data_IF_078721008040
#
_entry.id   IF_078721008040
#
_cell.length_a   1.000
_cell.length_b   1.000
_cell.length_c   1.000
_cell.angle_alpha   90.00
_cell.angle_beta   90.00
_cell.angle_gamma   90.00
#
_symmetry.space_group_name_H-M   'P 1'
#
loop_
_entity.id
_entity.type
_entity.pdbx_description
1 polymer ?
#
# COMPACT_ATOMS: atom_id res chain seq x y z
N UNK A 1 39.50 -13.94 -6.08
CA UNK A 1 38.15 -13.94 -5.59
C UNK A 1 38.15 -15.10 -4.84
N UNK A 2 37.46 -14.81 -3.47
CA UNK A 2 37.76 -15.10 -2.58
C UNK A 2 36.75 -16.34 -2.34
N UNK A 3 36.34 -17.71 -2.81
CA UNK A 3 35.88 -18.24 -2.73
C UNK A 3 35.92 -19.81 -1.58
N UNK A 4 34.55 -19.32 -0.47
CA UNK A 4 35.02 -20.42 0.95
C UNK A 4 33.77 -20.83 1.19
N UNK A 5 34.49 -22.26 1.69
CA UNK A 5 33.57 -23.32 2.00
C UNK A 5 32.61 -23.75 3.20
N UNK A 6 31.36 -24.07 3.21
CA UNK A 6 30.90 -24.82 4.60
C UNK A 6 30.42 -26.42 3.84
N UNK A 7 30.64 -27.08 4.68
CA UNK A 7 29.62 -28.53 4.40
C UNK A 7 28.71 -28.27 5.67
N UNK A 8 27.20 -29.14 4.63
CA UNK A 8 26.38 -29.27 5.68
C UNK A 8 25.92 -30.29 6.80
N UNK A 9 25.98 -29.69 7.52
CA UNK A 9 25.11 -30.17 8.29
C UNK A 9 24.16 -29.35 9.44
N UNK A 10 22.97 -29.00 9.43
CA UNK A 10 22.01 -28.82 10.61
C UNK A 10 21.62 -27.07 10.46
N UNK A 11 20.66 -27.53 10.08
CA UNK A 11 19.87 -25.45 10.32
C UNK A 11 19.49 -25.14 11.47
N UNK A 12 20.28 -25.97 12.59
CA UNK A 12 20.05 -26.03 14.31
C UNK A 12 21.69 -24.71 14.77
N UNK A 13 22.62 -23.92 13.28
CA UNK A 13 23.65 -23.64 14.05
C UNK A 13 24.10 -22.66 13.36
N UNK A 14 23.11 -21.94 12.39
CA UNK A 14 22.79 -20.34 12.62
C UNK A 14 22.13 -19.53 13.49
N UNK A 15 22.92 -19.36 14.74
CA UNK A 15 22.30 -18.62 15.92
C UNK A 15 21.80 -17.53 15.45
N UNK A 16 20.58 -17.09 15.49
CA UNK A 16 20.30 -14.96 15.38
C UNK A 16 21.45 -14.64 15.89
N UNK A 17 22.15 -13.47 15.27
CA UNK A 17 22.32 -12.01 15.53
C UNK A 17 23.43 -11.72 16.25
N UNK A 18 24.39 -12.70 16.79
CA UNK A 18 25.37 -12.03 17.38
C UNK A 18 26.72 -12.74 16.61
N UNK A 19 27.15 -12.08 15.61
CA UNK A 19 28.92 -11.67 15.60
C UNK A 19 29.29 -13.00 15.55
N UNK A 20 29.72 -13.70 15.55
CA UNK A 20 30.70 -14.54 15.46
C UNK A 20 30.44 -15.73 14.72
N UNK A 21 31.91 -16.08 13.98
CA UNK A 21 31.60 -17.35 13.31
C UNK A 21 31.57 -18.53 13.96
N UNK A 22 30.87 -19.57 13.98
CA UNK A 22 31.00 -20.62 14.51
C UNK A 22 32.50 -21.64 14.70
N UNK A 23 33.07 -22.49 15.13
CA UNK A 23 34.09 -23.68 14.99
C UNK A 23 34.30 -24.05 13.84
N UNK A 24 33.02 -24.87 13.26
CA UNK A 24 33.16 -25.57 11.87
C UNK A 24 33.39 -24.37 10.73
N UNK A 25 32.45 -23.54 10.70
CA UNK A 25 33.09 -22.25 9.69
C UNK A 25 34.58 -21.83 9.77
N UNK A 26 34.78 -21.45 10.91
CA UNK A 26 36.06 -21.01 11.00
C UNK A 26 37.60 -22.40 10.41
N UNK A 27 37.01 -23.68 10.83
CA UNK A 27 37.69 -24.94 10.78
C UNK A 27 37.79 -24.93 8.86
N UNK A 28 36.63 -24.77 7.93
CA UNK A 28 36.53 -24.90 6.61
C UNK A 28 36.83 -23.66 5.99
N UNK A 29 36.79 -22.54 6.26
CA UNK A 29 37.34 -21.34 6.03
C UNK A 29 39.17 -21.44 5.69
N UNK A 30 39.63 -21.89 6.65
CA UNK A 30 41.00 -22.05 6.94
C UNK A 30 41.42 -23.39 6.31
N UNK A 31 40.80 -24.43 5.61
CA UNK A 31 41.01 -25.48 5.02
C UNK A 31 40.78 -24.91 3.48
N UNK A 32 40.00 -24.72 2.96
CA UNK A 32 39.81 -23.79 1.84
C UNK A 32 40.95 -22.82 1.15
N UNK A 33 41.64 -22.46 2.32
CA UNK A 33 42.56 -21.48 2.25
C UNK A 33 44.05 -22.05 1.86
N UNK A 34 44.06 -22.87 2.47
CA UNK A 34 45.20 -24.35 3.08
C UNK A 34 45.20 -24.72 0.78
N UNK A 35 44.05 -25.11 0.68
CA UNK A 35 43.77 -25.96 -0.31
C UNK A 35 44.48 -25.05 -1.20
N UNK A 36 43.93 -23.43 -1.09
CA UNK A 36 43.97 -22.36 -3.23
C UNK A 36 45.32 -21.99 -3.03
N UNK A 37 46.20 -22.48 -1.58
CA UNK A 37 47.94 -22.61 -1.03
C UNK A 37 48.14 -23.86 -2.33
N UNK A 38 47.73 -24.78 -2.48
CA UNK A 38 48.09 -26.31 -2.61
C UNK A 38 48.64 -26.97 -1.93
N UNK A 39 48.31 -26.78 -0.49
CA UNK A 39 48.76 -27.35 0.53
C UNK A 39 47.63 -28.30 1.31
N UNK A 40 47.83 -29.46 1.09
CA UNK A 40 46.49 -30.70 1.47
C UNK A 40 47.02 -31.28 3.08
N UNK A 41 48.21 -31.30 3.99
CA UNK A 41 48.65 -32.02 4.61
C UNK A 41 49.32 -30.20 5.56
N UNK A 42 48.61 -30.20 6.58
CA UNK A 42 48.76 -29.22 7.64
C UNK A 42 48.83 -29.69 9.25
N UNK A 43 50.30 -29.03 9.64
CA UNK A 43 50.36 -29.59 11.10
C UNK A 43 49.30 -29.35 11.98
N UNK A 44 48.74 -29.88 12.73
CA UNK A 44 47.51 -29.29 13.50
C UNK A 44 47.11 -27.89 14.38
N UNK A 45 48.96 -27.61 14.99
CA UNK A 45 49.11 -26.73 15.26
C UNK A 45 49.45 -25.37 14.33
N UNK A 46 49.39 -25.60 13.08
CA UNK A 46 49.72 -24.69 12.34
C UNK A 46 48.04 -24.49 11.88
N UNK A 47 47.16 -25.53 11.52
CA UNK A 47 45.66 -25.33 11.04
C UNK A 47 45.03 -24.12 12.27
N UNK A 48 45.17 -24.84 13.28
CA UNK A 48 44.51 -24.37 14.97
C UNK A 48 45.10 -22.67 14.56
N UNK A 49 46.30 -22.79 14.16
CA UNK A 49 47.11 -21.13 14.69
C UNK A 49 46.51 -20.12 13.43
N UNK A 50 46.12 -20.98 12.13
CA UNK A 50 45.69 -20.11 11.26
C UNK A 50 44.58 -19.84 11.33
N UNK A 51 43.18 -20.96 11.92
CA UNK A 51 41.87 -20.10 12.33
C UNK A 51 41.62 -19.40 13.17
N UNK A 52 42.62 -19.01 14.14
CA UNK A 52 43.01 -18.01 14.61
C UNK A 52 43.17 -16.82 14.37
N UNK A 53 43.96 -16.76 13.52
CA UNK A 53 44.47 -15.52 12.53
C UNK A 53 43.23 -15.34 11.90
N UNK A 54 42.72 -15.88 11.19
CA UNK A 54 41.93 -15.36 10.26
C UNK A 54 40.63 -14.82 10.90
N UNK A 55 39.92 -15.37 12.05
CA UNK A 55 38.52 -15.01 12.46
C UNK A 55 38.87 -13.80 13.63
N UNK A 56 38.19 -13.04 13.74
CA UNK A 56 38.40 -11.57 14.84
C UNK A 56 37.24 -12.14 15.98
N UNK A 57 37.67 -12.16 17.28
CA UNK A 57 37.04 -12.67 18.56
C UNK A 57 37.09 -13.79 18.63
N UNK A 58 37.78 -14.68 18.27
CA UNK A 58 37.98 -16.07 18.58
C UNK A 58 38.68 -16.76 19.47
N UNK A 59 38.52 -17.04 20.38
CA UNK A 59 39.44 -18.16 21.31
C UNK A 59 40.47 -18.85 20.54
N UNK A 60 41.67 -18.87 21.18
CA UNK A 60 42.51 -19.83 20.89
C UNK A 60 42.07 -21.13 20.02
N UNK A 61 42.23 -21.26 18.94
CA UNK A 61 41.82 -23.09 18.55
C UNK A 61 42.37 -23.79 18.73
N UNK A 62 42.21 -25.15 19.44
CA UNK A 62 42.91 -26.37 20.23
C UNK A 62 42.87 -27.32 18.74
N UNK A 63 43.49 -28.40 19.21
CA UNK A 63 42.89 -29.46 18.57
C UNK A 63 41.94 -30.36 19.22
N UNK A 64 41.68 -30.14 20.40
CA UNK A 64 40.65 -30.76 21.24
C UNK A 64 38.66 -30.13 20.53
N UNK A 65 39.48 -28.29 20.27
CA UNK A 65 38.02 -27.43 19.95
C UNK A 65 37.79 -28.39 17.88
N UNK A 66 39.32 -28.72 17.60
CA UNK A 66 38.96 -29.22 15.93
C UNK A 66 38.73 -30.65 16.26
N UNK A 67 38.79 -31.29 16.80
CA UNK A 67 37.93 -32.69 17.27
C UNK A 67 36.80 -32.68 17.47
N UNK A 68 35.98 -31.62 17.87
CA UNK A 68 34.91 -32.02 18.39
C UNK A 68 34.03 -31.37 17.22
N UNK A 69 34.68 -30.64 16.06
CA UNK A 69 33.90 -30.37 14.78
C UNK A 69 33.68 -31.54 14.00
N UNK A 70 32.31 -31.79 13.56
CA UNK A 70 32.04 -32.80 12.50
C UNK A 70 33.19 -32.98 11.17
N UNK A 71 33.63 -33.74 10.68
CA UNK A 71 35.00 -33.74 9.56
C UNK A 71 34.10 -34.05 8.71
N UNK A 72 34.36 -33.29 7.33
CA UNK A 72 33.63 -32.90 6.18
C UNK A 72 34.15 -33.65 5.22
N UNK A 73 33.92 -33.34 3.76
CA UNK A 73 35.12 -33.45 2.74
C UNK A 73 35.74 -32.61 2.60
N UNK A 74 35.57 -31.51 3.10
CA UNK A 74 36.83 -30.38 2.58
C UNK A 74 38.09 -30.61 3.93
N UNK A 75 38.54 -31.11 5.18
CA UNK A 75 39.43 -31.62 5.70
C UNK A 75 39.14 -32.96 6.68
N UNK A 76 39.83 -33.61 6.76
CA UNK A 76 39.83 -34.67 7.90
C UNK A 76 41.36 -34.43 9.38
N UNK A 77 40.84 -34.57 10.53
CA UNK A 77 42.05 -34.45 11.38
C UNK A 77 42.17 -35.91 11.54
N UNK A 78 43.37 -36.21 11.94
CA UNK A 78 43.63 -37.94 12.04
C UNK A 78 43.68 -38.18 13.65
N UNK A 79 43.14 -36.95 14.05
CA UNK A 79 43.40 -37.42 16.00
C UNK A 79 44.81 -37.03 16.58
N UNK A 80 45.52 -37.10 15.66
CA UNK A 80 46.93 -37.36 16.20
C UNK A 80 47.94 -35.78 16.01
N UNK A 81 48.13 -35.24 14.91
CA UNK A 81 48.86 -34.22 14.43
C UNK A 81 48.59 -33.98 13.27
N UNK A 82 48.27 -34.62 12.01
CA UNK A 82 47.95 -33.88 11.36
C UNK A 82 46.27 -33.62 10.38
N UNK A 83 45.95 -32.41 10.02
CA UNK A 83 44.92 -31.98 9.33
C UNK A 83 45.29 -32.38 7.52
N UNK A 84 44.28 -33.15 6.60
CA UNK A 84 44.68 -33.54 5.36
C UNK A 84 43.13 -32.51 5.14
N UNK A 85 43.53 -31.54 4.16
CA UNK A 85 42.72 -30.45 3.07
C UNK A 85 42.37 -31.12 2.19
N UNK A 86 41.35 -31.33 1.64
CA UNK A 86 40.94 -31.80 0.44
C UNK A 86 39.84 -31.08 -0.35
N UNK A 87 40.24 -31.18 -2.02
CA UNK A 87 39.78 -30.57 -2.78
C UNK A 87 38.06 -30.64 -2.63
N UNK A 88 37.45 -31.61 -2.18
CA UNK A 88 36.21 -32.35 -1.95
C UNK A 88 35.40 -31.43 -1.93
N UNK A 89 34.69 -31.06 -3.24
CA UNK A 89 33.33 -30.89 -3.11
C UNK A 89 32.57 -30.28 -2.02
N UNK A 90 33.40 -29.54 -1.48
CA UNK A 90 32.68 -28.48 -0.46
C UNK A 90 32.05 -27.15 -0.96
N UNK A 91 30.57 -27.11 -0.46
CA UNK A 91 30.09 -25.99 -0.26
C UNK A 91 30.50 -24.41 0.05
N UNK A 92 30.65 -23.55 -1.04
CA UNK A 92 31.36 -22.52 -0.66
C UNK A 92 30.55 -21.25 0.09
N UNK A 93 31.44 -21.10 0.82
CA UNK A 93 29.98 -19.87 1.97
C UNK A 93 29.57 -18.44 1.25
N UNK A 94 30.49 -18.71 0.20
CA UNK A 94 29.80 -17.62 -1.12
C UNK A 94 29.74 -18.87 -2.71
N UNK A 95 28.87 -19.30 -3.38
CA UNK A 95 29.05 -20.38 -4.15
C UNK A 95 28.63 -19.45 -4.84
N UNK A 96 27.81 -18.08 -5.73
CA UNK A 96 27.91 -17.11 -6.17
C UNK A 96 28.14 -15.95 -5.38
N UNK A 97 29.32 -15.09 -5.43
CA UNK A 97 29.46 -13.63 -5.03
C UNK A 97 28.42 -12.48 -6.31
N UNK A 98 27.74 -12.11 -5.28
CA UNK A 98 26.31 -11.45 -5.21
C UNK A 98 27.25 -9.52 -5.65
N UNK A 99 28.03 -9.37 -4.62
CA UNK A 99 28.57 -8.12 -4.45
C UNK A 99 29.06 -7.75 -3.35
N UNK A 100 28.82 -6.77 -3.19
CA UNK A 100 29.89 -5.94 -1.51
C UNK A 100 29.08 -4.37 -1.22
N UNK A 101 29.45 -4.02 -0.29
CA UNK A 101 28.96 -2.93 0.60
C UNK A 101 30.07 -2.39 1.80
N UNK A 102 30.48 -1.32 1.59
CA UNK A 102 31.23 -0.80 2.73
C UNK A 102 30.40 0.31 3.97
N UNK A 103 30.56 -0.52 4.98
CA UNK A 103 29.96 0.03 6.08
C UNK A 103 31.00 1.11 7.14
N UNK A 104 29.79 1.98 7.55
CA UNK A 104 30.58 2.82 8.30
C UNK A 104 31.56 2.62 9.37
N UNK A 105 31.66 1.46 9.74
CA UNK A 105 32.31 1.00 10.63
C UNK A 105 34.03 0.27 10.02
N UNK A 106 34.41 0.49 8.90
CA UNK A 106 35.01 0.37 8.16
C UNK A 106 35.10 -1.06 8.07
N UNK A 107 34.01 -2.15 8.05
CA UNK A 107 33.95 -3.56 7.68
C UNK A 107 33.56 -3.44 6.07
N UNK A 108 33.56 -4.29 5.49
CA UNK A 108 33.04 -4.57 3.91
C UNK A 108 32.04 -6.05 4.12
N UNK A 109 30.56 -5.79 3.91
CA UNK A 109 29.85 -6.59 4.00
C UNK A 109 29.75 -7.87 2.17
N UNK A 110 29.92 -8.56 2.42
CA UNK A 110 29.65 -9.54 1.15
C UNK A 110 28.37 -9.81 0.69
N UNK A 111 27.53 -9.95 0.03
CA UNK A 111 26.50 -10.58 -0.03
C UNK A 111 26.79 -12.09 -1.64
N UNK A 112 26.21 -12.99 -1.15
CA UNK A 112 26.14 -14.33 -2.14
C UNK A 112 25.23 -15.03 -1.89
N UNK A 113 25.15 -16.41 -2.49
CA UNK A 113 24.18 -17.45 -2.28
C UNK A 113 24.77 -18.49 -1.84
N UNK A 114 24.51 -19.46 -0.87
CA UNK A 114 25.06 -20.64 -0.72
C UNK A 114 24.23 -21.55 -1.44
N UNK A 115 24.91 -22.41 -2.21
CA UNK A 115 24.15 -23.58 -2.63
C UNK A 115 24.89 -25.19 -2.12
N UNK A 116 24.06 -25.93 -1.78
CA UNK A 116 24.43 -27.40 -1.87
C UNK A 116 24.56 -28.21 -3.17
N UNK A 117 25.51 -28.56 -3.56
CA UNK A 117 26.18 -29.33 -4.53
C UNK A 117 25.55 -30.88 -4.85
N UNK A 118 24.78 -31.26 -3.76
CA UNK A 118 24.24 -32.64 -3.44
C UNK A 118 23.13 -32.45 -3.64
N UNK A 119 22.40 -31.17 -4.18
CA UNK A 119 21.04 -30.50 -4.39
C UNK A 119 19.62 -31.23 -3.35
N UNK A 120 19.81 -31.69 -2.23
CA UNK A 120 19.11 -31.47 -0.62
C UNK A 120 19.23 -30.52 -0.17
N UNK A 121 19.14 -29.55 -0.31
CA UNK A 121 19.13 -28.06 0.62
C UNK A 121 19.07 -27.24 -0.35
N UNK A 122 17.89 -26.38 -0.10
CA UNK A 122 17.45 -25.17 -1.43
C UNK A 122 18.46 -24.63 -1.09
N UNK A 123 18.93 -23.46 -2.32
CA UNK A 123 19.84 -22.60 -2.31
C UNK A 123 19.50 -21.41 -1.12
N UNK A 124 19.87 -20.35 -0.38
CA UNK A 124 19.67 -18.80 0.32
C UNK A 124 21.11 -18.21 0.21
N UNK A 125 20.79 -16.82 0.66
CA UNK A 125 21.36 -15.82 0.25
C UNK A 125 22.00 -16.08 1.70
N UNK A 126 23.47 -15.37 1.64
CA UNK A 126 24.24 -15.00 2.59
C UNK A 126 24.66 -14.24 2.83
N UNK A 127 25.42 -13.11 3.67
CA UNK A 127 26.06 -12.23 4.19
C UNK A 127 27.30 -12.18 4.84
N UNK A 128 28.45 -12.03 4.26
CA UNK A 128 29.37 -12.55 4.77
C UNK A 128 30.15 -10.99 5.27
N UNK A 129 30.08 -10.84 6.53
CA UNK A 129 31.05 -9.41 7.29
C UNK A 129 32.60 -9.72 7.42
N UNK A 130 33.55 -8.74 6.29
CA UNK A 130 34.51 -8.98 7.02
C UNK A 130 35.37 -7.60 7.57
N UNK A 131 36.31 -7.27 8.16
CA UNK A 131 36.78 -6.53 9.02
C UNK A 131 38.40 -6.73 8.89
N UNK A 132 39.02 -5.33 8.65
CA UNK A 132 40.42 -5.61 8.98
C UNK A 132 40.94 -7.03 8.14
N UNK A 133 41.02 -7.99 7.14
CA UNK A 133 40.97 -8.91 7.02
C UNK A 133 40.43 -10.49 7.63
N UNK A 134 39.62 -9.98 8.55
CA UNK A 134 39.28 -11.04 9.40
C UNK A 134 37.78 -11.42 9.13
N UNK A 135 36.77 -12.52 9.26
CA UNK A 135 35.74 -12.65 8.97
C UNK A 135 35.08 -12.24 10.34
N UNK A 136 34.08 -11.50 10.43
CA UNK A 136 33.59 -11.12 11.93
C UNK A 136 31.95 -11.51 11.63
N UNK A 137 31.27 -11.45 10.85
CA UNK A 137 29.92 -12.85 10.79
C UNK A 137 29.57 -13.52 9.60
N UNK A 138 28.63 -14.55 9.67
CA UNK A 138 28.07 -14.73 8.57
C UNK A 138 26.89 -15.22 8.77
N UNK A 139 25.81 -14.80 8.10
CA UNK A 139 24.40 -15.02 8.37
C UNK A 139 23.68 -15.25 7.24
N UNK A 140 22.76 -15.47 6.84
CA UNK A 140 21.67 -16.26 6.24
C UNK A 140 20.69 -14.79 5.89
N UNK A 141 20.40 -14.25 4.60
CA UNK A 141 19.98 -12.90 4.31
C UNK A 141 18.40 -13.25 3.82
N UNK A 142 17.39 -12.60 4.83
CA UNK A 142 15.79 -12.28 4.01
C UNK A 142 16.54 -11.72 2.44
N UNK A 143 15.20 -12.26 1.16
CA UNK A 143 15.50 -12.06 -0.03
C UNK A 143 13.58 -11.63 0.02
N UNK A 144 13.33 -10.35 -0.81
CA UNK A 144 12.42 -9.60 -1.12
C UNK A 144 12.29 -9.58 -2.82
N UNK A 145 11.38 -9.62 -3.25
CA UNK A 145 11.26 -9.40 -4.59
C UNK A 145 10.30 -8.02 -4.81
N UNK A 146 11.29 -6.90 -5.38
CA UNK A 146 10.34 -5.53 -5.21
C UNK A 146 10.07 -5.29 -7.12
N UNK A 147 8.44 -4.87 -6.76
CA UNK A 147 7.81 -4.73 -8.00
C UNK A 147 7.31 -3.82 -8.09
N UNK A 148 7.50 -2.89 -9.46
CA UNK A 148 6.47 -1.81 -9.24
C UNK A 148 4.83 -1.94 -9.67
N UNK A 149 4.41 -2.91 -9.11
CA UNK A 149 2.99 -3.25 -9.58
C UNK A 149 2.69 -4.13 -8.58
N UNK A 150 1.26 -3.57 -8.04
CA UNK A 150 1.01 -3.88 -6.78
C UNK A 150 0.53 -5.85 -6.74
N UNK A 151 1.10 -6.28 -5.22
CA UNK A 151 0.82 -7.10 -4.93
C UNK A 151 -1.20 -7.21 -4.50
N UNK A 152 -1.69 -8.31 -4.73
CA UNK A 152 -2.75 -8.77 -4.16
C UNK A 152 -4.01 -8.80 -5.28
N UNK A 153 -4.23 -8.01 -6.33
CA UNK A 153 -5.06 -7.81 -7.42
C UNK A 153 -4.33 -8.22 -8.63
N UNK A 154 -3.28 -8.59 -8.98
CA UNK A 154 -2.14 -8.78 -10.16
C UNK A 154 -2.26 -8.04 -11.08
N UNK A 155 -1.45 -7.77 -12.63
CA UNK A 155 -0.89 -7.24 -13.56
C UNK A 155 -2.42 -7.15 -14.64
N UNK A 156 -3.22 -6.09 -14.42
CA UNK A 156 -4.39 -5.95 -15.64
C UNK A 156 -3.70 -5.24 -16.38
N UNK A 157 -3.85 -5.60 -17.96
CA UNK A 157 -3.38 -5.02 -19.17
C UNK A 157 -4.68 -5.24 -19.92
N UNK A 158 -4.31 -3.93 -20.56
CA UNK A 158 -5.66 -3.45 -22.21
C UNK A 158 -5.10 -4.38 -22.91
N UNK A 159 -6.24 -4.71 -24.26
CA UNK A 159 -6.13 -5.08 -25.14
C UNK A 159 -5.40 -4.57 -26.33
N UNK A 160 -4.32 -5.47 -26.65
CA UNK A 160 -3.62 -4.59 -27.64
C UNK A 160 -2.89 -3.58 -27.64
N UNK A 161 -1.97 -3.42 -25.87
CA UNK A 161 -0.75 -2.57 -25.38
C UNK A 161 -0.11 -3.32 -25.03
N UNK A 162 1.35 -2.77 -24.76
CA UNK A 162 1.86 -3.07 -24.34
C UNK A 162 2.49 -2.18 -22.72
N UNK A 163 2.96 -3.15 -22.00
CA UNK A 163 3.08 -2.72 -20.56
C UNK A 163 4.66 -2.81 -20.28
N UNK A 164 5.60 -2.09 -19.84
CA UNK A 164 7.12 -1.84 -19.43
C UNK A 164 6.70 -2.24 -17.63
N UNK A 165 6.99 -3.24 -16.92
CA UNK A 165 7.04 -4.22 -15.87
C UNK A 165 8.43 -4.22 -14.97
N UNK A 166 8.62 -3.72 -13.87
CA UNK A 166 9.98 -3.45 -13.44
C UNK A 166 9.93 -4.38 -12.19
N UNK A 167 10.94 -5.13 -11.82
CA UNK A 167 11.01 -6.36 -11.06
C UNK A 167 12.74 -6.25 -10.53
N UNK A 168 12.85 -5.98 -9.36
CA UNK A 168 14.30 -6.42 -8.70
C UNK A 168 14.54 -7.13 -7.44
N UNK A 169 15.34 -7.95 -6.87
CA UNK A 169 15.32 -8.92 -5.44
C UNK A 169 16.33 -7.97 -4.58
N UNK A 170 15.99 -7.55 -3.53
CA UNK A 170 16.54 -6.60 -2.55
C UNK A 170 16.84 -7.73 -1.42
N UNK A 171 18.19 -7.88 -1.25
CA UNK A 171 18.81 -8.88 0.09
C UNK A 171 19.06 -8.02 1.38
N UNK A 172 17.92 -8.31 2.31
CA UNK A 172 18.11 -7.56 3.53
C UNK A 172 18.22 -5.61 3.56
N UNK A 173 18.06 -5.11 1.93
CA UNK A 173 18.53 -3.93 1.47
C UNK A 173 19.43 -3.72 0.49
N UNK A 174 20.10 -4.57 0.13
CA UNK A 174 21.53 -4.86 -0.68
C UNK A 174 21.01 -5.17 -2.28
N UNK A 175 21.19 -4.39 -2.98
CA UNK A 175 20.92 -4.66 -4.53
C UNK A 175 21.65 -5.08 -5.11
N UNK A 176 22.11 -5.98 -5.91
CA UNK A 176 22.91 -6.84 -6.55
C UNK A 176 22.79 -6.69 -7.99
N UNK A 177 23.85 -6.14 -9.08
CA UNK A 177 24.51 -5.83 -10.20
C UNK A 177 24.64 -7.36 -10.49
N UNK A 178 24.88 -8.25 -9.88
CA UNK A 178 25.11 -9.70 -10.84
C UNK A 178 24.04 -10.53 -10.50
N UNK A 179 22.73 -10.12 -10.62
CA UNK A 179 21.52 -10.59 -10.71
C UNK A 179 21.17 -10.54 -11.95
N UNK A 180 20.55 -11.47 -12.54
CA UNK A 180 19.78 -11.00 -13.99
C UNK A 180 18.13 -12.36 -14.28
N UNK A 181 17.54 -11.20 -14.91
CA UNK A 181 16.29 -11.79 -14.30
C UNK A 181 15.36 -11.94 -15.91
N UNK A 182 14.62 -13.24 -15.92
CA UNK A 182 13.70 -13.69 -16.88
C UNK A 182 11.97 -13.52 -16.86
N UNK A 183 11.60 -13.44 -17.76
CA UNK A 183 10.30 -13.31 -17.72
C UNK A 183 9.48 -14.58 -18.31
N UNK A 184 8.83 -15.37 -17.44
CA UNK A 184 7.62 -16.13 -18.83
C UNK A 184 6.49 -16.46 -17.87
N UNK A 185 5.34 -16.54 -19.55
CA UNK A 185 4.10 -16.54 -19.09
C UNK A 185 3.14 -17.85 -20.25
N UNK A 186 2.90 -18.60 -19.87
CA UNK A 186 2.72 -19.46 -21.11
C UNK A 186 1.18 -18.99 -21.72
N UNK A 187 0.53 -18.66 -20.70
CA UNK A 187 -0.98 -17.16 -21.24
C UNK A 187 -0.54 -16.12 -22.10
N UNK A 188 0.66 -15.24 -21.89
CA UNK A 188 0.83 -14.38 -22.53
C UNK A 188 1.69 -15.15 -23.42
N UNK A 189 2.01 -16.26 -24.05
CA UNK A 189 3.12 -16.77 -24.58
C UNK A 189 4.45 -16.17 -24.60
N UNK A 190 5.07 -15.87 -23.46
CA UNK A 190 6.52 -15.28 -23.26
C UNK A 190 7.06 -16.72 -22.89
N UNK A 191 8.27 -16.31 -23.18
CA UNK A 191 9.48 -18.18 -23.38
C UNK A 191 10.52 -17.85 -22.47
N UNK A 192 10.45 -17.25 -21.51
CA UNK A 192 11.76 -17.19 -20.19
C UNK A 192 12.65 -16.32 -21.43
N UNK A 193 12.10 -14.90 -21.48
CA UNK A 193 12.63 -14.01 -22.24
C UNK A 193 13.49 -13.14 -21.28
N UNK A 194 14.55 -12.63 -21.19
CA UNK A 194 15.37 -11.83 -20.64
C UNK A 194 15.00 -10.24 -20.80
N UNK A 195 15.05 -9.93 -19.33
CA UNK A 195 14.38 -8.21 -19.39
C UNK A 195 15.86 -7.09 -19.52
N UNK A 196 15.24 -6.37 -19.88
CA UNK A 196 16.61 -5.09 -19.84
C UNK A 196 17.20 -4.80 -18.34
N UNK A 197 18.37 -4.51 -18.25
CA UNK A 197 19.28 -4.73 -17.19
C UNK A 197 19.50 -3.06 -16.66
N UNK A 198 18.73 -3.23 -15.32
CA UNK A 198 18.68 -1.25 -15.00
C UNK A 198 19.79 -1.43 -14.05
N UNK A 199 20.31 -0.42 -14.17
CA UNK A 199 21.55 -0.69 -12.83
C UNK A 199 21.19 -0.74 -11.39
N UNK A 200 20.30 0.49 -10.88
CA UNK A 200 19.63 0.71 -9.69
C UNK A 200 18.74 -0.49 -9.15
N UNK A 201 18.26 -1.00 -10.02
CA UNK A 201 16.95 -1.78 -9.67
C UNK A 201 16.41 -3.47 -10.58
N UNK A 202 17.61 -3.84 -10.65
CA UNK A 202 17.24 -5.35 -11.50
C UNK A 202 16.68 -5.29 -12.55
N UNK A 203 15.39 -4.94 -13.30
CA UNK A 203 15.08 -6.02 -14.44
C UNK A 203 14.08 -4.85 -15.13
N UNK A 204 13.93 -4.08 -16.14
CA UNK A 204 12.59 -4.03 -17.06
C UNK A 204 12.12 -5.07 -18.00
N UNK A 205 10.71 -5.01 -18.35
CA UNK A 205 10.49 -6.23 -19.20
C UNK A 205 9.17 -5.35 -19.59
N UNK A 206 9.32 -5.36 -21.14
CA UNK A 206 8.04 -4.49 -21.87
C UNK A 206 7.10 -5.62 -22.08
N UNK A 207 6.10 -5.92 -22.21
CA UNK A 207 5.21 -7.24 -22.69
C UNK A 207 4.73 -6.52 -24.11
N UNK A 208 4.81 -6.82 -25.23
CA UNK A 208 4.67 -6.12 -26.29
C UNK A 208 3.11 -6.20 -26.76
N UNK A 209 2.47 -5.56 -27.58
CA UNK A 209 0.58 -5.51 -27.71
C UNK A 209 0.39 -6.63 -28.48
N UNK A 210 1.55 -7.28 -29.11
CA UNK A 210 1.07 -8.60 -29.70
C UNK A 210 0.94 -9.74 -28.49
N UNK A 211 1.58 -9.97 -27.66
CA UNK A 211 1.00 -10.72 -26.66
C UNK A 211 0.21 -10.59 -25.80
N UNK A 212 -0.39 -9.12 -25.88
CA UNK A 212 -2.02 -8.94 -25.26
C UNK A 212 -3.14 -8.70 -26.12
N UNK A 213 -3.16 -9.55 -27.42
CA UNK A 213 -3.97 -9.55 -28.36
C UNK A 213 -5.20 -10.60 -28.11
N UNK A 214 -4.85 -11.20 -26.89
CA UNK A 214 -6.03 -12.32 -26.56
C UNK A 214 -6.70 -12.02 -24.97
N UNK A 215 -7.88 -11.93 -24.99
CA UNK A 215 -7.91 -11.72 -23.33
C UNK A 215 -7.11 -12.88 -22.39
N UNK A 216 -6.55 -12.63 -21.38
CA UNK A 216 -6.34 -13.60 -20.44
C UNK A 216 -7.16 -13.40 -18.92
N UNK A 217 -7.49 -14.67 -18.25
CA UNK A 217 -7.78 -14.21 -17.07
C UNK A 217 -7.02 -15.55 -16.32
N UNK A 218 -6.63 -14.66 -15.08
CA UNK A 218 -5.68 -15.24 -13.71
C UNK A 218 -4.60 -15.89 -14.55
N UNK A 219 -3.81 -15.29 -15.43
CA UNK A 219 -2.37 -15.97 -16.38
C UNK A 219 -1.53 -16.19 -15.37
N UNK A 220 -0.58 -16.71 -15.43
CA UNK A 220 0.43 -16.26 -14.51
C UNK A 220 1.53 -16.16 -15.01
N UNK A 221 2.31 -14.79 -15.04
CA UNK A 221 3.63 -14.18 -15.24
C UNK A 221 4.52 -14.41 -14.25
N UNK A 222 5.96 -15.29 -14.45
CA UNK A 222 6.81 -15.71 -13.79
C UNK A 222 7.94 -14.78 -13.78
N UNK A 223 8.81 -14.78 -12.75
CA UNK A 223 9.79 -13.84 -12.59
C UNK A 223 10.52 -14.44 -11.72
N UNK A 224 11.82 -14.81 -12.64
CA UNK A 224 12.69 -15.89 -12.24
C UNK A 224 14.38 -15.05 -12.54
N UNK A 225 14.62 -14.83 -10.81
CA UNK A 225 16.49 -14.51 -10.75
C UNK A 225 17.58 -15.38 -10.69
N UNK A 226 18.55 -14.63 -11.45
CA UNK A 226 19.99 -15.64 -11.94
C UNK A 226 21.12 -15.40 -11.78
N UNK A 227 22.02 -15.72 -11.47
CA UNK A 227 23.23 -15.67 -11.61
C UNK A 227 24.31 -16.34 -12.50
N UNK A 228 25.14 -15.91 -12.85
CA UNK A 228 26.11 -16.74 -13.83
C UNK A 228 27.07 -17.66 -12.83
N UNK A 229 27.04 -19.23 -13.86
CA UNK A 229 27.34 -19.55 -13.61
C UNK A 229 28.56 -20.84 -14.61
N UNK A 230 29.41 -20.63 -13.97
CA UNK A 230 30.32 -20.87 -14.95
C UNK A 230 30.22 -22.77 -15.15
N UNK A 231 29.41 -23.59 -14.64
CA UNK A 231 29.67 -25.17 -14.61
C UNK A 231 29.75 -25.13 -16.40
N UNK A 232 30.71 -25.52 -16.80
CA UNK A 232 30.76 -26.14 -18.42
C UNK A 232 29.84 -27.28 -18.98
N UNK A 233 29.01 -27.60 -17.78
CA UNK A 233 27.67 -28.70 -18.44
C UNK A 233 26.28 -27.98 -18.13
N UNK A 234 26.21 -26.99 -17.26
CA UNK A 234 24.97 -26.33 -17.12
C UNK A 234 24.77 -25.75 -18.70
N UNK A 235 23.95 -24.57 -18.26
CA UNK A 235 23.30 -23.53 -18.98
C UNK A 235 23.65 -22.13 -18.92
N UNK A 236 24.72 -21.94 -18.31
CA UNK A 236 25.36 -20.69 -17.71
C UNK A 236 24.54 -19.96 -16.74
N UNK A 237 23.76 -20.24 -16.52
CA UNK A 237 22.84 -19.66 -15.42
C UNK A 237 21.92 -20.75 -14.53
N UNK A 238 22.63 -20.01 -12.86
CA UNK A 238 21.80 -20.80 -11.90
C UNK A 238 20.67 -19.60 -11.03
N UNK A 239 19.52 -20.66 -10.88
CA UNK A 239 18.43 -20.20 -10.71
C UNK A 239 18.67 -20.12 -8.87
N UNK A 240 18.46 -18.38 -8.46
CA UNK A 240 18.44 -18.16 -7.50
C UNK A 240 17.03 -17.89 -6.80
N UNK A 241 16.10 -17.58 -6.93
CA UNK A 241 14.79 -16.87 -6.23
C UNK A 241 13.66 -17.20 -7.75
N UNK A 242 12.65 -17.19 -7.52
CA UNK A 242 11.41 -16.73 -7.99
C UNK A 242 10.06 -16.39 -7.67
N UNK A 243 9.39 -15.59 -8.45
CA UNK A 243 8.14 -15.28 -7.96
C UNK A 243 7.29 -15.26 -9.16
N UNK A 244 6.06 -15.23 -8.55
CA UNK A 244 4.66 -15.44 -9.42
C UNK A 244 3.88 -14.29 -9.27
N UNK A 245 3.19 -14.09 -10.68
CA UNK A 245 2.25 -13.09 -10.45
C UNK A 245 1.00 -13.10 -11.77
N UNK A 246 -0.22 -12.96 -11.16
CA UNK A 246 -1.51 -12.66 -11.72
C UNK A 246 -1.56 -11.94 -12.49
N UNK A 247 -1.94 -12.02 -14.09
CA UNK A 247 -1.51 -11.35 -15.01
C UNK A 247 -3.34 -11.20 -15.87
N UNK A 248 -3.84 -10.57 -16.35
CA UNK A 248 -5.00 -10.17 -17.09
C UNK A 248 -5.08 -9.70 -17.83
N UNK A 249 -5.30 -10.37 -19.24
CA UNK A 249 -5.57 -9.32 -20.58
C UNK A 249 -7.19 -9.02 -20.49
N UNK A 250 -7.91 -7.66 -20.22
CA UNK A 250 -9.31 -7.57 -20.06
C UNK A 250 -9.64 -6.14 -20.52
N UNK A 251 -10.49 -5.88 -21.51
CA UNK A 251 -10.91 -4.82 -22.07
C UNK A 251 -11.58 -3.93 -20.73
N UNK A 252 -11.61 -2.69 -20.73
CA UNK A 252 -11.56 -1.48 -20.10
C UNK A 252 -13.33 -1.19 -20.03
N UNK A 253 -13.81 -1.72 -18.57
CA UNK A 253 -15.24 -1.85 -18.57
C UNK A 253 -15.70 -0.50 -17.19
N UNK A 254 -15.23 0.71 -17.99
CA UNK A 254 -15.56 1.59 -16.57
C UNK A 254 -16.70 1.67 -16.52
N UNK A 255 -17.35 1.66 -15.00
CA UNK A 255 -18.63 2.17 -14.61
C UNK A 255 -18.37 2.83 -13.25
N UNK A 256 -19.06 3.87 -12.80
CA UNK A 256 -19.33 4.34 -11.69
C UNK A 256 -20.57 3.45 -10.72
N UNK A 257 -19.69 3.61 -9.57
CA UNK A 257 -21.05 3.15 -8.39
C UNK A 257 -20.47 4.16 -7.19
N UNK A 258 -21.27 4.23 -6.33
CA UNK A 258 -21.59 5.06 -4.94
C UNK A 258 -21.82 4.46 -3.90
N UNK A 259 -21.35 5.05 -2.73
CA UNK A 259 -21.68 4.58 -1.40
C UNK A 259 -22.29 6.13 -1.09
N UNK A 260 -23.61 5.98 0.27
CA UNK A 260 -23.96 6.90 0.32
C UNK A 260 -24.08 7.13 2.31
N UNK A 261 -23.30 7.80 3.01
CA UNK A 261 -23.18 8.24 4.21
C UNK A 261 -24.47 8.35 5.05
N UNK A 262 -24.16 7.13 6.20
CA UNK A 262 -25.64 7.71 7.32
C UNK A 262 -24.66 7.46 8.51
N UNK A 263 -24.68 8.67 9.06
CA UNK A 263 -24.11 9.02 10.14
C UNK A 263 -22.60 8.55 10.15
N UNK A 264 -21.72 7.66 10.78
CA UNK A 264 -20.61 7.58 10.78
C UNK A 264 -20.55 5.91 9.50
N UNK A 265 -21.12 5.47 9.37
CA UNK A 265 -21.38 4.44 8.40
C UNK A 265 -21.74 4.78 6.85
N UNK A 266 -21.70 3.93 5.83
CA UNK A 266 -21.67 4.03 4.94
C UNK A 266 -22.65 2.63 3.94
N UNK A 267 -23.56 2.96 3.02
CA UNK A 267 -24.49 2.20 2.28
C UNK A 267 -24.81 2.32 1.22
N UNK A 268 -24.83 0.94 0.53
CA UNK A 268 -24.23 0.74 -1.12
C UNK A 268 -25.62 1.36 -1.31
N UNK A 269 -24.98 2.81 -2.79
CA UNK A 269 -25.72 3.40 -3.41
C UNK A 269 -26.61 2.64 -4.28
N UNK A 270 -27.83 2.98 -4.64
CA UNK A 270 -28.87 2.38 -5.70
C UNK A 270 -29.62 3.37 -6.60
N UNK A 271 -29.25 3.02 -7.95
CA UNK A 271 -30.01 3.94 -8.49
C UNK A 271 -28.65 5.34 -9.17
N UNK A 272 -29.76 6.59 -9.45
CA UNK A 272 -29.50 7.44 -9.99
C UNK A 272 -29.91 8.92 -9.68
N UNK A 273 -30.47 8.84 -8.52
CA UNK A 273 -31.23 10.05 -7.81
C UNK A 273 -30.65 9.99 -6.25
N UNK A 274 -29.92 10.92 -6.08
CA UNK A 274 -29.34 11.33 -5.34
C UNK A 274 -29.91 12.82 -4.31
N UNK A 275 -29.53 13.15 -2.94
CA UNK A 275 -30.25 14.16 -2.06
C UNK A 275 -29.11 15.64 -2.00
N UNK A 276 -29.28 16.59 -1.66
CA UNK A 276 -28.43 17.98 -1.83
C UNK A 276 -28.52 17.88 -0.38
N UNK A 277 -26.94 17.88 0.34
CA UNK A 277 -26.68 17.86 1.37
C UNK A 277 -26.25 16.62 1.85
N UNK A 278 -26.40 15.31 1.32
CA UNK A 278 -25.65 14.32 1.92
C UNK A 278 -24.69 13.90 1.05
N UNK A 279 -23.13 13.51 1.35
CA UNK A 279 -22.47 12.97 1.10
C UNK A 279 -22.20 11.32 0.50
N UNK A 280 -21.87 11.33 -0.40
CA UNK A 280 -21.84 10.23 -1.50
C UNK A 280 -20.32 10.20 -1.60
N UNK A 281 -20.13 8.49 -1.30
CA UNK A 281 -18.29 8.30 -2.19
C UNK A 281 -18.70 7.60 -3.50
N UNK A 282 -18.24 8.27 -4.43
CA UNK A 282 -17.87 7.78 -5.78
C UNK A 282 -16.67 6.64 -6.03
N UNK A 283 -17.17 5.48 -6.50
CA UNK A 283 -15.94 4.70 -7.07
C UNK A 283 -16.17 4.61 -8.42
N UNK A 284 -14.52 4.79 -9.05
CA UNK A 284 -14.47 4.35 -10.52
C UNK A 284 -14.48 3.00 -10.84
N UNK A 285 -15.09 1.79 -11.25
CA UNK A 285 -14.94 0.45 -11.06
C UNK A 285 -13.98 0.42 -12.85
N UNK A 286 -13.94 -0.92 -12.78
CA UNK A 286 -12.92 -1.49 -14.18
C UNK A 286 -11.72 -0.13 -14.91
N UNK A 287 -11.10 0.47 -13.40
CA UNK A 287 -10.07 1.21 -13.90
C UNK A 287 -8.61 0.47 -13.22
N UNK A 288 -8.58 -0.46 -13.01
CA UNK A 288 -7.89 -1.33 -12.28
C UNK A 288 -6.54 -1.79 -13.44
N UNK A 289 -6.02 -1.28 -14.00
CA UNK A 289 -5.17 -1.31 -15.32
C UNK A 289 -4.10 -0.69 -15.02
N UNK A 290 -2.93 -1.52 -14.85
CA UNK A 290 -1.31 -1.48 -14.96
C UNK A 290 -0.79 0.20 -14.15
N UNK A 291 -0.45 0.37 -13.10
CA UNK A 291 -0.02 1.57 -12.33
C UNK A 291 1.53 1.24 -12.54
N UNK A 292 2.37 1.92 -13.46
CA UNK A 292 3.44 2.07 -14.10
C UNK A 292 4.02 3.12 -12.67
N UNK A 293 4.30 2.83 -11.91
CA UNK A 293 5.33 3.54 -10.90
C UNK A 293 6.71 3.69 -11.45
N UNK A 294 6.66 4.51 -12.33
CA UNK A 294 7.67 5.50 -12.86
C UNK A 294 8.33 5.75 -12.11
N UNK A 295 10.12 5.88 -11.62
CA UNK A 295 11.12 6.10 -10.67
C UNK A 295 10.56 7.93 -10.44
N UNK A 296 10.41 8.07 -9.36
CA UNK A 296 11.23 9.61 -9.08
C UNK A 296 10.25 10.53 -9.60
N UNK A 297 9.91 11.74 -9.09
CA UNK A 297 9.66 13.19 -9.54
C UNK A 297 9.33 13.19 -10.95
N UNK A 298 8.22 12.87 -11.76
CA UNK A 298 8.62 13.33 -13.41
C UNK A 298 7.55 12.54 -13.97
N UNK A 299 8.05 11.08 -13.74
CA UNK A 299 7.64 10.14 -14.88
C UNK A 299 6.27 10.17 -15.28
N UNK A 300 6.02 10.29 -16.43
CA UNK A 300 4.64 10.08 -17.39
C UNK A 300 4.12 8.76 -16.78
N UNK A 301 2.80 8.77 -15.91
CA UNK A 301 2.26 7.46 -15.81
C UNK A 301 2.07 6.69 -17.02
N UNK A 302 2.11 5.85 -17.86
CA UNK A 302 1.68 4.92 -18.68
C UNK A 302 0.01 4.96 -18.85
N UNK A 303 -0.66 5.04 -17.89
CA UNK A 303 -1.92 4.73 -17.73
C UNK A 303 -2.31 5.96 -16.06
N UNK A 304 -3.26 6.71 -16.58
CA UNK A 304 -3.92 7.52 -15.48
C UNK A 304 -5.76 8.12 -15.61
N UNK A 305 -5.70 8.48 -14.62
CA UNK A 305 -7.42 9.10 -14.89
C UNK A 305 -7.23 10.53 -14.55
N UNK A 306 -8.45 11.49 -15.17
CA UNK A 306 -9.01 12.71 -15.36
C UNK A 306 -10.39 12.25 -14.42
N UNK A 307 -10.79 12.70 -13.63
CA UNK A 307 -12.45 12.95 -13.04
C UNK A 307 -12.65 14.04 -12.76
N UNK A 308 -13.74 14.62 -13.54
CA UNK A 308 -14.56 15.96 -13.73
C UNK A 308 -15.83 15.44 -12.93
N UNK A 309 -16.10 16.44 -11.99
CA UNK A 309 -17.43 16.53 -11.89
C UNK A 309 -18.26 17.78 -11.97
N UNK A 310 -19.60 18.02 -12.30
CA UNK A 310 -19.58 19.14 -12.69
C UNK A 310 -21.26 19.26 -12.24
N UNK A 311 -22.23 19.74 -11.36
CA UNK A 311 -23.45 20.06 -11.12
C UNK A 311 -24.01 21.26 -11.50
N UNK A 312 -24.95 21.24 -12.79
CA UNK A 312 -25.78 21.91 -13.50
C UNK A 312 -24.91 22.61 -14.14
N UNK A 313 -23.78 22.14 -15.23
CA UNK A 313 -23.12 22.36 -15.97
C UNK A 313 -21.68 22.71 -15.41
N UNK A 314 -21.97 23.22 -14.18
CA UNK A 314 -20.70 23.98 -13.27
C UNK A 314 -19.91 23.27 -12.79
N UNK A 315 -18.09 23.22 -12.80
CA UNK A 315 -17.57 22.69 -12.56
C UNK A 315 -17.41 22.11 -11.23
N UNK A 316 -17.37 21.41 -10.15
CA UNK A 316 -17.24 21.41 -8.99
C UNK A 316 -15.65 21.06 -8.49
N UNK A 317 -15.11 22.28 -7.25
CA UNK A 317 -13.84 22.52 -6.63
C UNK A 317 -13.34 21.58 -5.89
N UNK A 318 -11.76 21.43 -5.75
CA UNK A 318 -11.80 20.63 -4.76
C UNK A 318 -12.15 20.59 -3.69
N UNK A 319 -12.66 22.23 -3.28
CA UNK A 319 -13.51 22.53 -1.59
C UNK A 319 -14.64 21.88 -1.57
N UNK A 320 -15.55 21.67 -2.84
CA UNK A 320 -16.74 21.50 -2.77
C UNK A 320 -16.78 20.04 -2.72
N UNK A 321 -15.73 19.13 -3.10
CA UNK A 321 -15.17 17.98 -3.26
C UNK A 321 -15.30 17.12 -1.56
N UNK A 322 -15.01 18.20 -0.85
CA UNK A 322 -13.86 17.27 -0.11
C UNK A 322 -13.96 18.12 1.51
N UNK A 323 -14.87 18.93 1.45
CA UNK A 323 -15.22 19.49 2.48
C UNK A 323 -15.55 19.01 3.72
N UNK A 324 -15.31 17.41 4.13
CA UNK A 324 -16.02 17.21 5.09
C UNK A 324 -14.99 16.29 5.76
N UNK A 325 -13.59 15.34 5.29
CA UNK A 325 -12.88 14.84 5.76
C UNK A 325 -11.75 15.75 6.87
N UNK A 326 -11.91 15.39 8.11
CA UNK A 326 -11.38 16.03 9.19
C UNK A 326 -9.91 15.63 9.19
N UNK A 327 -9.21 14.85 7.79
CA UNK A 327 -7.83 14.84 7.81
C UNK A 327 -7.86 15.24 6.56
N UNK A 328 -7.10 15.90 5.92
CA UNK A 328 -6.14 16.81 4.77
C UNK A 328 -5.55 16.17 3.56
N UNK A 329 -5.95 14.90 4.14
CA UNK A 329 -5.45 13.67 2.88
C UNK A 329 -6.39 13.50 1.52
N UNK A 330 -6.08 14.51 0.69
CA UNK A 330 -6.25 14.37 -0.67
C UNK A 330 -5.66 13.23 -1.12
N UNK A 331 -6.08 12.14 -0.66
CA UNK A 331 -5.65 10.77 -1.44
C UNK A 331 -6.79 10.81 -2.69
N UNK A 332 -5.97 11.50 -3.39
CA UNK A 332 -6.47 11.14 -5.01
C UNK A 332 -5.93 9.45 -4.33
N UNK A 333 -6.61 8.78 -4.18
CA UNK A 333 -6.54 7.78 -3.23
C UNK A 333 -6.50 6.72 -4.17
N UNK A 334 -4.89 6.28 -4.33
CA UNK A 334 -4.58 5.14 -4.68
C UNK A 334 -4.27 4.18 -3.20
N UNK A 335 -5.35 3.49 -3.25
CA UNK A 335 -5.35 3.05 -1.96
C UNK A 335 -4.58 2.06 -2.22
N UNK A 336 -4.16 1.56 -1.61
CA UNK A 336 -2.88 0.09 -1.24
C UNK A 336 -3.99 -0.96 -1.67
N UNK A 337 -4.32 -1.59 -2.84
CA UNK A 337 -5.05 -2.71 -3.05
C UNK A 337 -5.92 -1.81 -4.91
N UNK A 338 -4.54 -1.54 -6.00
CA UNK A 338 -5.82 -1.68 -6.95
C UNK A 338 -6.98 -0.44 -7.21
N UNK A 339 -6.22 0.56 -7.10
CA UNK A 339 -5.77 2.00 -8.08
C UNK A 339 -7.21 2.79 -8.07
N UNK A 340 -8.74 2.36 -7.97
CA UNK A 340 -9.83 2.71 -8.29
C UNK A 340 -9.73 3.69 -8.05
N UNK A 341 -9.89 5.19 -9.06
CA UNK A 341 -10.04 6.43 -8.32
C UNK A 341 -11.41 6.75 -7.32
N UNK A 342 -11.67 7.04 -5.92
CA UNK A 342 -12.28 7.42 -5.36
C UNK A 342 -12.71 9.21 -5.21
N UNK A 343 -14.16 9.36 -5.03
CA UNK A 343 -14.54 10.77 -5.29
C UNK A 343 -15.31 11.21 -3.76
N UNK A 344 -15.50 11.75 -2.78
CA UNK A 344 -16.67 11.80 -2.06
C UNK A 344 -17.30 13.29 -2.13
N UNK A 345 -18.57 13.54 -2.63
CA UNK A 345 -18.92 14.47 -3.21
C UNK A 345 -20.03 14.85 -2.28
N UNK A 346 -20.51 16.34 -1.90
CA UNK A 346 -21.76 16.61 -1.49
C UNK A 346 -21.98 17.60 -1.86
N UNK A 347 -23.26 17.07 -2.29
CA UNK A 347 -23.53 18.13 -3.40
C UNK A 347 -24.81 19.64 -2.96
N UNK A 348 -24.53 20.72 -2.48
CA UNK A 348 -25.19 21.43 -2.02
C UNK A 348 -26.40 21.91 -2.93
N UNK A 349 -26.59 21.84 -3.88
CA UNK A 349 -27.75 22.43 -4.51
C UNK A 349 -28.54 21.19 -5.02
N UNK A 350 -29.76 21.26 -5.87
CA UNK A 350 -30.41 20.29 -6.88
C UNK A 350 -30.38 20.62 -8.03
N UNK A 351 -30.05 19.72 -8.41
CA UNK A 351 -29.91 19.65 -10.33
C UNK A 351 -29.13 18.32 -10.77
N UNK A 352 -28.53 18.18 -11.87
CA UNK A 352 -27.72 17.01 -12.64
C UNK A 352 -26.34 17.45 -12.18
N UNK A 353 -25.88 15.95 -11.36
CA UNK A 353 -24.35 15.95 -10.79
C UNK A 353 -23.76 14.85 -12.24
N UNK A 354 -23.09 15.61 -13.22
CA UNK A 354 -22.37 14.94 -14.03
C UNK A 354 -20.87 14.11 -13.68
N UNK A 355 -20.35 13.03 -13.53
CA UNK A 355 -19.22 12.83 -13.14
C UNK A 355 -18.98 11.86 -14.24
N UNK A 356 -17.57 12.43 -14.98
CA UNK A 356 -16.90 12.21 -15.85
C UNK A 356 -15.14 11.02 -15.68
N UNK A 357 -15.42 10.36 -16.19
CA UNK A 357 -13.77 10.17 -15.85
C UNK A 357 -12.83 9.60 -17.03
N UNK A 358 -11.81 10.09 -17.50
CA UNK A 358 -11.16 9.81 -18.70
C UNK A 358 -9.82 9.15 -18.71
N UNK A 359 -9.58 7.82 -19.05
CA UNK A 359 -8.37 7.16 -19.09
C UNK A 359 -7.37 7.46 -19.80
N UNK A 360 -6.71 7.85 -19.85
CA UNK A 360 -5.34 8.57 -20.43
C UNK A 360 -4.49 6.87 -20.83
N UNK A 361 -3.80 6.99 -22.00
CA UNK A 361 -2.79 5.51 -22.14
C UNK A 361 -1.37 6.45 -22.59
N UNK A 362 -0.25 6.11 -21.91
CA UNK A 362 0.75 6.45 -23.22
C UNK A 362 0.61 8.24 -23.21
N UNK A 363 0.12 9.00 -22.46
CA UNK A 363 -0.61 10.60 -22.62
C UNK A 363 -1.30 10.55 -23.00
N UNK A 364 -2.05 9.67 -24.22
CA UNK A 364 -3.34 10.04 -25.49
C UNK A 364 -4.61 9.39 -24.80
N UNK A 365 -5.66 10.13 -24.76
CA UNK A 365 -6.83 9.83 -24.10
C UNK A 365 -7.03 8.61 -25.00
N UNK A 366 -7.76 7.46 -24.26
CA UNK A 366 -7.87 6.44 -24.43
C UNK A 366 -9.23 6.00 -24.41
N UNK A 367 -10.29 6.36 -23.11
CA UNK A 367 -11.69 5.92 -23.08
C UNK A 367 -11.80 7.17 -22.44
N UNK A 368 -13.55 7.21 -22.60
CA UNK A 368 -13.93 8.24 -21.42
C UNK A 368 -15.45 7.25 -20.95
N UNK A 369 -15.45 7.27 -19.96
CA UNK A 369 -16.98 6.99 -19.01
C UNK A 369 -17.80 8.05 -18.52
N UNK A 370 -19.29 8.66 -18.99
CA UNK A 370 -20.07 9.86 -17.87
C UNK A 370 -21.08 9.09 -17.57
N UNK A 371 -21.38 9.23 -16.08
CA UNK A 371 -22.81 9.16 -15.94
C UNK A 371 -23.37 10.34 -14.79
N UNK A 372 -24.67 10.34 -15.22
CA UNK A 372 -25.50 11.48 -14.51
C UNK A 372 -26.17 11.00 -13.67
N UNK A 373 -26.47 11.70 -12.05
CA UNK A 373 -27.55 11.61 -11.10
C UNK A 373 -28.21 12.80 -11.14
N UNK A 374 -29.27 12.50 -10.68
CA UNK A 374 -30.43 13.62 -10.30
C UNK A 374 -30.54 14.15 -8.99
N UNK A 375 -29.60 15.08 -8.50
CA UNK A 375 -29.52 15.23 -6.89
C UNK A 375 -30.94 16.36 -6.67
N UNK A 376 -32.20 15.89 -5.78
CA UNK A 376 -32.92 16.13 -5.32
C UNK A 376 -32.68 17.17 -4.22
N UNK A 377 -33.75 18.30 -4.15
CA UNK A 377 -33.58 19.26 -3.26
C UNK A 377 -33.93 18.64 -1.81
N UNK A 378 -33.17 19.33 -1.02
CA UNK A 378 -32.82 18.65 0.47
C UNK A 378 -34.09 19.40 1.18
N UNK A 379 -35.03 18.41 1.74
CA UNK A 379 -36.08 18.66 2.38
C UNK A 379 -36.19 18.68 3.87
N UNK A 380 -35.83 19.29 4.27
CA UNK A 380 -35.98 19.78 6.12
C UNK A 380 -37.57 19.19 6.44
N UNK A 381 -37.70 17.97 7.07
CA UNK A 381 -38.91 17.68 8.07
C UNK A 381 -39.23 18.92 9.19
N UNK A 382 -40.85 19.37 8.61
CA UNK A 382 -41.07 20.49 9.70
C UNK A 382 -41.14 20.10 10.91
N UNK A 383 -41.45 20.74 11.87
CA UNK A 383 -42.06 20.73 13.38
C UNK A 383 -43.27 21.26 13.59
N UNK A 384 -43.77 21.28 14.70
CA UNK A 384 -45.49 21.87 15.07
C UNK A 384 -45.18 22.36 16.68
N UNK A 385 -45.94 23.45 17.06
CA UNK A 385 -46.12 23.41 18.44
C UNK A 385 -46.79 22.30 19.20
N UNK A 386 -46.77 21.48 19.92
CA UNK A 386 -47.01 20.68 20.92
C UNK A 386 -48.15 21.88 21.84
N UNK A 387 -47.74 22.85 22.62
CA UNK A 387 -48.80 24.28 23.18
C UNK A 387 -47.43 25.48 22.93
N UNK A 388 -48.11 26.45 22.99
CA UNK A 388 -47.98 27.79 22.95
C UNK A 388 -48.84 28.40 23.92
N UNK A 389 -48.34 29.15 25.07
CA UNK A 389 -49.44 29.12 26.19
C UNK A 389 -48.80 30.64 26.44
N UNK A 390 -50.27 31.43 27.42
CA UNK A 390 -50.04 32.85 28.01
C UNK A 390 -49.57 32.13 29.28
N UNK A 391 -48.24 32.83 30.22
CA UNK A 391 -47.56 32.77 31.09
C UNK A 391 -47.08 33.99 31.68
N UNK A 392 -47.40 33.98 33.18
CA UNK A 392 -47.42 35.28 34.35
C UNK A 392 -46.09 35.79 33.77
N UNK A 393 -46.08 37.38 33.74
CA UNK A 393 -44.97 38.00 33.77
C UNK A 393 -44.83 38.40 32.01
N UNK A 394 -45.94 38.41 31.35
CA UNK A 394 -45.97 39.33 29.98
C UNK A 394 -45.02 38.13 29.13
N UNK A 395 -45.42 37.01 29.12
CA UNK A 395 -44.16 35.61 28.34
C UNK A 395 -45.40 34.70 27.79
N UNK A 396 -44.85 34.21 26.52
CA UNK A 396 -45.47 32.78 25.88
C UNK A 396 -44.57 31.72 26.49
N UNK A 397 -45.06 30.87 27.04
CA UNK A 397 -44.62 29.46 26.90
C UNK A 397 -44.53 28.53 25.32
N UNK A 398 -43.40 28.23 25.16
CA UNK A 398 -43.75 27.43 23.95
C UNK A 398 -42.86 26.14 24.19
N UNK A 399 -43.56 24.55 23.68
CA UNK A 399 -43.08 23.08 24.17
C UNK A 399 -43.22 23.39 22.17
N UNK A 400 -42.62 22.37 21.38
CA UNK A 400 -42.71 21.67 20.51
C UNK A 400 -42.28 20.40 19.83
N UNK A 401 -42.58 19.32 19.09
CA UNK A 401 -41.82 18.39 18.95
C UNK A 401 -40.33 18.70 18.75
N UNK A 402 -39.40 17.41 19.03
CA UNK A 402 -37.85 17.51 18.56
C UNK A 402 -38.11 16.76 17.34
N UNK A 403 -37.10 17.83 16.03
CA UNK A 403 -36.98 16.75 15.02
C UNK A 403 -35.52 16.92 14.79
N UNK A 404 -35.44 15.42 14.53
CA UNK A 404 -33.56 14.75 14.77
C UNK A 404 -32.74 15.07 13.84
N UNK A 405 -33.75 15.48 12.39
CA UNK A 405 -32.85 15.75 11.28
C UNK A 405 -32.78 17.31 11.36
N UNK A 406 -33.19 17.76 12.24
CA UNK A 406 -32.18 19.31 11.91
C UNK A 406 -31.61 19.99 12.66
N UNK A 407 -30.99 21.04 12.52
CA UNK A 407 -29.55 21.73 13.43
C UNK A 407 -30.61 22.29 14.41
N UNK A 408 -31.43 22.93 14.14
CA UNK A 408 -31.97 23.78 15.16
C UNK A 408 -33.30 24.37 14.79
N UNK A 409 -34.12 25.25 15.13
CA UNK A 409 -35.21 25.83 14.78
C UNK A 409 -35.41 27.35 15.05
N UNK A 410 -36.16 27.96 13.79
CA UNK A 410 -36.81 29.04 13.98
C UNK A 410 -38.09 29.60 14.38
N UNK A 411 -38.20 30.24 15.35
CA UNK A 411 -39.55 30.71 15.92
C UNK A 411 -40.26 32.10 15.53
N UNK A 412 -40.83 32.34 14.73
CA UNK A 412 -41.22 33.88 14.63
C UNK A 412 -42.87 34.05 15.15
N UNK A 413 -42.60 35.27 16.09
CA UNK A 413 -43.77 36.05 16.76
C UNK A 413 -44.40 37.46 15.94
N UNK A 414 -45.48 37.34 16.02
CA UNK A 414 -46.07 38.97 15.22
C UNK A 414 -47.15 39.16 16.09
N UNK A 415 -47.65 40.40 15.79
CA UNK A 415 -49.21 40.84 16.35
C UNK A 415 -50.27 41.21 15.20
N UNK A 416 -49.85 40.25 14.24
CA UNK A 416 -50.52 39.61 13.29
C UNK A 416 -51.09 38.53 12.63
N UNK A 417 -51.44 37.86 12.06
CA UNK A 417 -51.49 36.68 11.41
C UNK A 417 -50.54 36.19 10.36
N UNK A 418 -50.63 37.44 9.55
CA UNK A 418 -49.77 37.27 8.24
C UNK A 418 -48.17 37.48 8.76
N UNK A 419 -47.89 37.85 9.82
CA UNK A 419 -46.15 38.43 10.13
C UNK A 419 -45.60 38.99 9.50
N UNK A 420 -46.71 40.41 9.33
CA UNK A 420 -46.39 41.62 8.71
C UNK A 420 -46.00 42.73 9.76
N UNK A 421 -46.30 42.63 10.92
CA UNK A 421 -46.43 43.04 11.83
C UNK A 421 -45.59 43.22 12.97
N UNK A 422 -44.33 43.54 13.78
CA UNK A 422 -44.11 43.66 15.10
C UNK A 422 -43.08 42.41 14.40
N UNK A 423 -42.80 41.55 13.54
CA UNK A 423 -42.51 40.38 13.25
C UNK A 423 -40.83 40.08 13.92
N UNK A 424 -40.78 39.20 15.42
CA UNK A 424 -39.70 39.17 15.28
C UNK A 424 -39.39 37.61 15.41
N UNK A 425 -37.99 37.29 15.25
CA UNK A 425 -37.68 35.87 14.44
C UNK A 425 -36.30 35.66 15.76
N UNK A 426 -36.70 34.23 16.18
CA UNK A 426 -35.85 33.70 17.55
C UNK A 426 -35.28 32.41 16.66
N UNK A 427 -33.86 32.18 16.71
CA UNK A 427 -33.18 31.25 16.19
C UNK A 427 -32.74 30.08 17.41
N UNK A 428 -32.80 29.31 17.64
CA UNK A 428 -32.85 28.38 18.35
C UNK A 428 -31.53 27.05 17.72
N UNK A 429 -30.58 27.11 18.46
CA UNK A 429 -29.42 26.78 17.37
C UNK A 429 -28.94 25.01 17.58
N UNK A 430 -29.81 24.14 18.82
CA UNK A 430 -29.63 22.95 19.31
C UNK A 430 -31.12 22.54 19.40
N UNK A 431 -30.89 20.99 18.30
CA UNK A 431 -32.19 20.53 17.88
C UNK A 431 -32.64 19.71 19.26
N UNK A 432 -31.80 19.20 20.13
CA UNK A 432 -32.20 18.97 21.57
C UNK A 432 -33.19 19.95 22.03
N UNK A 433 -33.10 21.49 21.86
CA UNK A 433 -33.96 22.30 23.20
C UNK A 433 -35.27 21.92 22.25
N UNK A 434 -36.25 22.13 22.95
CA UNK A 434 -38.04 21.46 22.64
C UNK A 434 -39.12 22.36 23.33
N UNK A 435 -38.37 23.67 23.97
CA UNK A 435 -39.29 24.44 24.48
C UNK A 435 -38.50 26.14 24.26
N UNK A 436 -39.07 26.64 24.68
CA UNK A 436 -38.69 28.46 24.86
C UNK A 436 -39.96 28.90 24.99
N UNK A 437 -39.51 30.52 25.65
CA UNK A 437 -39.94 31.35 26.76
C UNK A 437 -39.69 32.64 26.37
N UNK A 438 -40.73 33.23 24.71
CA UNK A 438 -40.93 34.66 24.73
C UNK A 438 -41.28 35.34 26.24
N UNK A 439 -40.32 36.79 26.61
CA UNK A 439 -40.54 37.37 27.31
C UNK A 439 -40.75 39.37 27.13
N UNK A 440 -41.30 40.02 27.67
CA UNK A 440 -40.90 41.17 27.36
C UNK A 440 -42.37 41.69 26.56
N UNK A 441 -43.56 40.63 26.60
CA UNK A 441 -44.84 40.91 25.50
C UNK A 441 -45.77 42.51 26.08
N UNK A 442 -45.85 42.61 25.11
CA UNK A 442 -46.85 43.86 25.39
C UNK A 442 -48.08 43.11 25.93
N UNK A 443 -48.68 43.59 27.45
CA UNK A 443 -49.96 43.37 28.08
C UNK A 443 -51.24 43.37 27.03
N UNK A 444 -52.48 43.04 27.50
CA UNK A 444 -53.43 43.04 26.46
C UNK A 444 -53.15 42.41 24.80
N UNK A 445 -52.37 42.34 24.46
CA UNK A 445 -52.17 42.52 22.75
C UNK A 445 -51.90 40.58 22.49
N UNK A 446 -52.39 40.51 21.45
CA UNK A 446 -52.35 38.63 20.82
C UNK A 446 -51.84 38.58 19.60
N UNK A 447 -50.77 37.66 20.11
CA UNK A 447 -49.43 37.41 19.36
C UNK A 447 -49.92 35.84 18.62
N UNK A 448 -49.32 35.81 17.21
CA UNK A 448 -49.44 34.69 16.67
C UNK A 448 -47.72 34.02 16.50
N UNK A 449 -47.85 32.88 16.90
CA UNK A 449 -46.75 32.40 16.97
C UNK A 449 -46.49 31.39 15.46
N UNK A 450 -45.43 31.07 15.03
CA UNK A 450 -44.59 30.15 13.88
C UNK A 450 -43.72 29.58 14.06
N UNK A 451 -43.16 28.55 14.10
CA UNK A 451 -42.13 27.57 13.82
C UNK A 451 -42.04 26.69 13.14
N UNK A 452 -40.29 26.92 12.46
CA UNK A 452 -39.78 25.40 11.50
C UNK A 452 -38.35 25.34 11.75
N UNK A 453 -38.01 24.29 11.15
CA UNK A 453 -36.68 23.46 11.12
C UNK A 453 -35.89 24.11 10.52
N UNK A 454 -34.42 24.20 10.91
CA UNK A 454 -33.72 24.31 9.45
C UNK A 454 -32.54 22.85 10.13
N UNK A 455 -31.90 23.33 9.14
CA UNK A 455 -30.67 22.69 8.62
C UNK A 455 -29.47 23.16 8.34
N UNK A 456 -28.11 22.82 8.88
CA UNK A 456 -26.94 23.52 8.31
C UNK A 456 -26.14 22.29 8.21
N UNK A 457 -25.81 22.61 6.14
CA UNK A 457 -25.06 21.58 5.42
C UNK A 457 -24.45 23.04 4.55
N UNK A 458 -22.84 23.39 5.43
CA UNK A 458 -22.47 24.62 4.34
C UNK A 458 -23.59 25.69 4.43
N UNK A 459 -24.56 25.18 3.38
CA UNK A 459 -26.08 26.35 3.49
C UNK A 459 -27.25 25.78 4.59
N UNK A 460 -27.97 26.99 4.62
CA UNK A 460 -29.19 26.59 5.73
C UNK A 460 -30.41 26.42 4.86
N UNK A 461 -30.75 25.56 5.40
CA UNK A 461 -32.31 25.17 4.70
C UNK A 461 -32.85 24.90 5.79
N UNK A 462 -34.50 25.33 5.00
CA UNK A 462 -35.30 25.55 5.89
C UNK A 462 -36.68 24.25 5.52
N UNK A 463 -37.64 24.02 6.43
CA UNK A 463 -38.52 23.72 6.30
C UNK A 463 -40.29 25.05 5.86
N UNK A 464 -41.10 24.39 5.49
CA UNK A 464 -42.00 25.20 5.61
C UNK A 464 -41.92 25.56 7.30
N UNK A 465 -42.68 26.65 7.35
CA UNK A 465 -43.41 27.09 8.66
C UNK A 465 -44.83 26.34 9.14
N UNK A 466 -44.67 26.08 10.09
CA UNK A 466 -45.96 25.56 10.99
C UNK A 466 -46.90 26.16 10.73
N UNK A 467 -48.31 25.90 11.18
CA UNK A 467 -49.71 26.57 11.53
C UNK A 467 -49.50 27.53 12.30
N UNK A 468 -49.33 28.66 12.62
CA UNK A 468 -49.45 29.77 13.44
C UNK A 468 -50.92 29.28 14.85
N UNK A 469 -50.14 29.46 15.76
CA UNK A 469 -50.82 29.35 17.45
C UNK A 469 -51.04 31.17 17.24
N UNK A 470 -52.55 30.98 17.91
CA UNK A 470 -52.55 32.40 18.32
C UNK A 470 -52.57 32.42 19.79
N UNK A 471 -52.00 33.34 20.69
CA UNK A 471 -51.77 33.34 22.38
C UNK A 471 -52.38 35.13 22.51
N UNK A 472 -52.97 35.31 23.37
CA UNK A 472 -53.64 36.39 23.68
C UNK A 472 -52.93 36.64 25.60
N UNK A 473 -52.21 37.80 25.12
CA UNK A 473 -51.43 38.16 26.83
C UNK A 473 -52.31 38.43 27.99
N UNK A 474 -52.39 38.06 28.99
CA UNK A 474 -53.16 38.79 29.60
C UNK A 474 -52.79 39.56 31.02
N UNK A 475 -53.31 40.06 31.67
CA UNK A 475 -53.01 41.33 32.57
C UNK A 475 -51.69 40.48 33.32
#
# INVERSE_FOLDING_TARGET
MMSVMLSGNSEENFGEGKGTVDNATAAYYTALKYYSEGKTEIPVNEFCKSMSANFQGSKTYSKDVLSSIAQGPAFTYDGEGTVTVNAGAGDSLLSYFLGEEQNSDGSITMYGVWKDWADDIEPYFVALKVKAGKIVSYSQVDSEFNMNFFDGYGINILPKSSITLKAGLSLNGYKSSAITYRWSSKALNIKNEAGQKEATYGSLYTIPSSKTSKSVSNGRLTITAYVHDDDPNGNGYFEVASTDQTVNVKNCNLSLSYRHFVGNNTEAGKGTTLKAGDSYWFSLNGADFGWDFGNGSGSKRQTFYKIECKLNGKTLTATEVEKNLKNNELSIGIGAGGGCPNRIITPKKSGKLTIKATLYRNGKYFKSYSKTYTVKKFTVKKTSFKSAKNAKGKKIALKWKKNTSGTGYQIQYATDKKFKKECKTKTISKNKTTSYTIKSLKKKKTYYVRIRTYKKLGNTYYSGWSSAKKVKINK
#
